data_IF_276240701141
#
_entry.id   IF_276240701141
#
_cell.length_a   1.000
_cell.length_b   1.000
_cell.length_c   1.000
_cell.angle_alpha   90.00
_cell.angle_beta   90.00
_cell.angle_gamma   90.00
#
_symmetry.space_group_name_H-M   'P 1'
#
loop_
_entity.id
_entity.type
_entity.pdbx_description
1 polymer ?
#
# COMPACT_ATOMS: atom_id res chain seq x y z
N UNK A 1 -3.92 -12.73 -11.95
CA UNK A 1 -3.63 -11.24 -12.22
C UNK A 1 -4.70 -9.88 -12.57
N UNK A 2 -4.33 -9.20 -11.83
CA UNK A 2 -5.43 -8.13 -12.38
C UNK A 2 -4.62 -7.31 -13.39
N UNK A 3 -6.00 -6.67 -14.37
CA UNK A 3 -5.16 -6.27 -15.62
C UNK A 3 -4.38 -4.58 -15.13
N UNK A 4 -3.68 -4.55 -16.41
CA UNK A 4 -2.77 -3.32 -16.51
C UNK A 4 -3.57 -1.90 -16.06
N UNK A 5 -4.10 -1.76 -16.34
CA UNK A 5 -5.85 -0.87 -16.34
C UNK A 5 -6.03 -0.51 -14.60
N UNK A 6 -6.51 -1.83 -14.19
CA UNK A 6 -6.69 -1.50 -12.46
C UNK A 6 -5.24 -1.24 -12.21
N UNK A 7 -4.27 -2.35 -12.12
CA UNK A 7 -2.75 -1.59 -11.62
C UNK A 7 -2.72 0.08 -11.95
N UNK A 8 -2.74 0.33 -13.31
CA UNK A 8 -2.16 2.27 -13.13
C UNK A 8 -3.93 3.10 -12.86
N UNK A 9 -4.84 2.33 -12.26
CA UNK A 9 -5.58 3.35 -11.72
C UNK A 9 -5.27 3.39 -10.24
N UNK A 10 -4.76 2.06 -9.29
CA UNK A 10 -4.31 1.87 -8.18
C UNK A 10 -3.32 2.53 -8.00
N UNK A 11 -2.53 2.64 -9.21
CA UNK A 11 -0.95 3.73 -8.85
C UNK A 11 -1.04 5.12 -8.72
N UNK A 12 -1.96 5.32 -9.71
CA UNK A 12 -2.49 6.90 -9.78
C UNK A 12 -3.47 6.96 -8.56
N UNK A 13 -4.05 6.35 -7.75
CA UNK A 13 -4.99 6.94 -6.75
C UNK A 13 -4.06 6.60 -5.57
N UNK A 14 -3.20 5.96 -4.99
CA UNK A 14 -2.45 5.95 -3.70
C UNK A 14 -1.16 7.25 -3.96
N UNK A 15 -0.46 7.43 -5.25
CA UNK A 15 0.00 8.63 -5.67
C UNK A 15 -0.57 9.89 -5.41
N UNK A 16 -1.98 10.02 -5.26
CA UNK A 16 -2.50 11.43 -5.76
C UNK A 16 -2.32 11.90 -6.97
N UNK A 17 -1.92 11.38 -8.10
CA UNK A 17 -1.41 11.80 -9.58
C UNK A 17 -2.58 11.74 -10.27
N UNK A 18 -2.64 12.89 -11.42
CA UNK A 18 -3.42 13.02 -12.38
C UNK A 18 -2.79 12.27 -13.78
N UNK A 19 -3.90 11.92 -14.90
CA UNK A 19 -3.44 11.51 -16.04
C UNK A 19 -2.45 12.33 -16.31
N UNK A 20 -3.03 13.40 -16.37
CA UNK A 20 -1.96 14.36 -17.47
C UNK A 20 -0.83 15.03 -16.75
N UNK A 21 -0.43 14.91 -15.22
CA UNK A 21 1.03 14.81 -15.04
C UNK A 21 1.70 13.43 -15.09
N UNK A 22 1.18 12.20 -15.16
CA UNK A 22 1.65 11.22 -15.58
C UNK A 22 2.06 10.82 -17.39
N UNK A 23 1.26 11.87 -18.19
CA UNK A 23 1.34 12.69 -19.64
C UNK A 23 2.82 12.96 -19.37
N UNK A 24 2.95 14.05 -18.42
CA UNK A 24 4.09 15.17 -18.71
C UNK A 24 5.16 14.71 -18.13
N UNK A 25 5.25 13.72 -17.25
CA UNK A 25 6.54 13.16 -17.06
C UNK A 25 6.95 11.78 -17.58
N UNK A 26 6.28 11.05 -18.29
CA UNK A 26 6.32 9.77 -18.92
C UNK A 26 6.71 10.27 -20.74
N UNK A 27 6.21 11.03 -20.64
CA UNK A 27 6.65 11.72 -22.02
C UNK A 27 5.64 10.63 -22.96
N UNK A 28 4.42 10.15 -22.68
CA UNK A 28 3.46 9.41 -23.32
C UNK A 28 2.15 10.42 -23.43
N UNK A 29 1.61 10.30 -24.57
CA UNK A 29 0.33 11.37 -24.68
C UNK A 29 -0.93 11.17 -23.34
N UNK A 30 -1.61 12.01 -23.27
CA UNK A 30 -2.56 12.02 -22.62
C UNK A 30 -4.07 10.96 -22.84
N UNK A 31 -4.33 11.31 -23.96
CA UNK A 31 -5.38 10.62 -24.90
C UNK A 31 -4.42 8.93 -25.30
N UNK A 32 -3.16 8.69 -24.70
CA UNK A 32 -2.99 7.12 -25.12
C UNK A 32 -3.24 6.71 -23.35
N UNK A 33 -2.74 7.63 -22.31
CA UNK A 33 -3.41 7.16 -20.98
C UNK A 33 -4.60 6.64 -20.46
N UNK A 34 -5.34 7.70 -20.97
CA UNK A 34 -6.81 7.81 -20.78
C UNK A 34 -7.48 6.58 -21.24
N UNK A 35 -7.09 6.06 -22.84
CA UNK A 35 -7.59 4.58 -23.39
C UNK A 35 -6.91 3.44 -22.47
N UNK A 36 -5.72 3.83 -21.96
CA UNK A 36 -5.13 2.45 -21.24
C UNK A 36 -5.95 1.95 -20.18
N UNK A 37 -6.55 3.27 -19.43
CA UNK A 37 -6.89 3.36 -18.04
C UNK A 37 -8.28 2.47 -18.42
N UNK A 38 -8.98 3.28 -19.54
CA UNK A 38 -10.04 2.17 -19.86
C UNK A 38 -9.62 1.33 -20.50
N UNK A 39 -8.99 0.57 -20.78
CA UNK A 39 -9.33 -0.82 -20.96
C UNK A 39 -9.50 -0.97 -22.35
N UNK A 40 -9.15 0.15 -23.28
CA UNK A 40 -9.59 0.03 -24.71
C UNK A 40 -8.57 -0.44 -25.62
N UNK A 41 -7.17 -0.39 -24.79
CA UNK A 41 -5.82 -0.82 -25.86
C UNK A 41 -5.15 -1.35 -24.82
N UNK A 42 -4.40 -2.97 -25.48
CA UNK A 42 -3.56 -3.32 -24.66
C UNK A 42 -2.41 -2.49 -25.12
N UNK A 43 -1.92 -2.13 -23.59
CA UNK A 43 -0.47 -1.76 -23.82
C UNK A 43 0.89 -2.44 -23.97
N UNK A 44 1.59 -1.66 -25.20
CA UNK A 44 3.01 -1.99 -25.16
C UNK A 44 3.68 -2.23 -23.82
N UNK A 45 4.94 -3.34 -24.20
CA UNK A 45 5.64 -3.12 -23.41
C UNK A 45 6.32 -1.76 -23.04
N UNK A 46 6.76 -1.31 -24.18
CA UNK A 46 7.69 0.37 -24.10
C UNK A 46 6.96 0.96 -23.54
N UNK A 47 5.05 1.07 -23.74
CA UNK A 47 4.50 2.18 -23.16
C UNK A 47 4.26 1.98 -21.67
N UNK A 48 4.30 0.03 -21.05
CA UNK A 48 4.03 -0.16 -19.87
C UNK A 48 5.64 0.49 -19.18
N UNK A 49 7.27 0.14 -19.73
CA UNK A 49 8.28 1.01 -19.16
C UNK A 49 7.98 2.64 -18.83
N UNK A 50 7.40 3.09 -19.87
CA UNK A 50 7.89 4.76 -19.97
C UNK A 50 6.77 5.16 -18.64
N UNK A 51 5.45 4.68 -18.51
CA UNK A 51 4.90 4.83 -17.83
C UNK A 51 5.34 4.44 -16.51
N UNK A 52 5.58 3.15 -16.06
CA UNK A 52 6.34 3.25 -14.62
C UNK A 52 7.59 3.93 -14.59
N UNK A 53 8.27 4.01 -15.30
CA UNK A 53 9.50 5.19 -15.13
C UNK A 53 8.61 7.08 -14.73
N UNK A 54 7.88 7.16 -15.55
CA UNK A 54 7.22 8.72 -15.32
C UNK A 54 6.36 8.06 -13.53
N UNK A 55 6.17 7.15 -13.05
CA UNK A 55 5.31 6.93 -12.20
C UNK A 55 6.39 7.24 -11.08
N UNK A 56 7.69 6.56 -11.29
CA UNK A 56 9.10 6.58 -10.30
C UNK A 56 9.14 8.11 -9.64
N UNK A 57 9.40 8.48 -10.81
CA UNK A 57 10.00 9.99 -11.18
C UNK A 57 8.76 11.30 -10.35
N UNK A 58 7.54 11.37 -10.05
CA UNK A 58 6.85 11.74 -9.46
C UNK A 58 7.27 11.94 -8.02
N UNK A 59 7.39 10.21 -7.66
CA UNK A 59 7.37 9.94 -6.16
C UNK A 59 9.00 11.17 -5.83
N UNK A 60 9.53 11.16 -6.53
CA UNK A 60 11.40 11.44 -6.53
C UNK A 60 11.61 13.14 -6.42
N UNK A 61 10.51 13.91 -6.95
CA UNK A 61 10.23 15.36 -7.06
C UNK A 61 9.66 16.10 -5.88
N UNK A 62 9.28 15.53 -4.66
CA UNK A 62 8.81 16.20 -3.29
C UNK A 62 9.47 15.63 -2.32
N UNK A 63 10.51 14.75 -2.62
CA UNK A 63 11.32 14.31 -1.15
C UNK A 63 12.49 14.29 -1.49
N UNK A 64 13.79 14.92 -1.36
CA UNK A 64 14.95 15.52 -1.44
C UNK A 64 16.15 14.12 -1.80
N UNK A 65 17.22 14.31 -2.75
CA UNK A 65 17.80 13.56 -2.91
C UNK A 65 18.84 12.69 -2.29
N UNK A 66 18.74 11.31 -2.92
CA UNK A 66 20.09 10.29 -2.73
C UNK A 66 19.98 9.47 -1.23
N UNK A 67 19.77 10.45 -0.45
CA UNK A 67 19.96 8.88 0.53
C UNK A 67 18.34 8.07 1.02
N UNK A 68 17.51 7.81 0.06
CA UNK A 68 16.28 7.38 0.43
C UNK A 68 15.74 6.30 -0.19
N UNK A 69 16.43 6.00 -1.83
CA UNK A 69 16.79 4.87 -2.30
C UNK A 69 16.86 3.38 -1.46
N UNK A 70 17.44 3.36 -0.50
CA UNK A 70 17.23 2.52 0.54
C UNK A 70 16.39 2.40 1.63
N UNK A 71 15.43 3.54 2.02
CA UNK A 71 14.43 3.87 2.86
C UNK A 71 13.40 2.93 1.95
N UNK A 72 13.34 3.47 0.65
CA UNK A 72 11.98 3.53 0.30
C UNK A 72 11.85 2.16 -0.14
N UNK A 73 12.63 1.33 -0.82
CA UNK A 73 12.97 -0.10 -0.64
C UNK A 73 12.73 -0.91 0.45
N UNK A 74 12.88 -0.72 1.78
CA UNK A 74 12.42 -0.89 3.19
C UNK A 74 11.25 -0.42 3.62
N UNK A 75 10.45 0.48 2.89
CA UNK A 75 9.18 0.86 3.23
C UNK A 75 7.49 -0.19 2.67
N UNK A 76 8.18 -0.74 1.43
CA UNK A 76 7.82 -1.64 0.64
C UNK A 76 7.81 -3.26 1.51
N UNK A 77 9.07 -3.26 1.95
CA UNK A 77 9.42 -4.67 2.71
C UNK A 77 9.56 -4.47 4.12
N UNK A 78 8.84 -5.15 4.66
CA UNK A 78 8.73 -4.21 6.20
C UNK A 78 9.82 -5.50 6.95
N UNK A 79 10.46 -6.83 5.97
CA UNK A 79 11.74 -7.31 6.37
C UNK A 79 13.07 -6.31 6.67
N UNK A 80 13.36 -5.90 5.34
CA UNK A 80 14.09 -5.05 5.11
C UNK A 80 14.32 -3.90 5.63
N UNK A 81 13.27 -3.39 6.38
CA UNK A 81 12.87 -2.32 7.06
C UNK A 81 13.47 -2.89 8.48
N UNK A 82 13.21 -3.74 9.31
CA UNK A 82 13.53 -4.04 10.65
C UNK A 82 14.82 -4.36 10.17
N UNK A 83 15.78 -5.25 9.40
CA UNK A 83 17.30 -5.48 8.78
C UNK A 83 17.90 -4.10 8.88
N UNK A 84 17.44 -3.63 8.18
CA UNK A 84 18.27 -1.59 8.49
C UNK A 84 17.91 -1.44 9.98
N UNK A 85 17.09 -1.33 10.56
CA UNK A 85 16.82 -0.59 11.26
C UNK A 85 17.67 -1.30 12.71
N UNK A 86 18.29 -2.45 12.62
CA UNK A 86 18.78 -3.44 13.69
C UNK A 86 20.10 -3.22 13.07
N UNK A 87 20.20 -3.09 11.62
CA UNK A 87 21.96 -2.89 11.87
C UNK A 87 22.29 -1.03 11.33
N UNK A 88 21.61 -0.34 12.16
CA UNK A 88 22.08 1.26 11.90
C UNK A 88 22.24 0.98 13.54
N UNK A 89 21.71 0.29 14.37
CA UNK A 89 21.99 0.52 16.13
C UNK A 89 23.76 -0.28 15.97
N UNK A 90 24.66 0.72 16.52
CA UNK A 90 25.59 0.90 16.92
C UNK A 90 25.75 -0.24 18.50
N UNK A 91 25.09 -0.27 19.23
CA UNK A 91 24.98 -1.10 19.82
C UNK A 91 25.13 -2.60 19.36
N UNK A 92 24.37 -2.84 18.32
CA UNK A 92 24.11 -4.37 17.83
C UNK A 92 25.65 -4.55 17.06
N UNK A 93 25.94 -5.63 17.32
CA UNK A 93 27.20 -6.23 16.30
C UNK A 93 26.48 -7.36 15.50
N UNK A 94 26.87 -7.57 14.15
CA UNK A 94 26.30 -8.48 13.11
C UNK A 94 25.93 -9.29 13.10
N UNK A 95 26.48 -10.10 14.06
CA UNK A 95 26.04 -11.31 14.85
C UNK A 95 24.94 -11.71 15.55
N UNK A 96 24.75 -10.20 16.14
CA UNK A 96 23.36 -9.85 17.30
C UNK A 96 22.26 -9.80 16.25
N UNK A 97 22.14 -8.93 15.09
CA UNK A 97 21.34 -8.24 14.00
C UNK A 97 20.84 -9.78 13.15
N UNK A 98 21.49 -11.06 13.30
CA UNK A 98 21.66 -12.13 12.17
C UNK A 98 20.93 -12.77 13.24
N UNK A 99 20.93 -13.00 14.36
CA UNK A 99 19.94 -13.76 15.90
C UNK A 99 18.82 -12.93 15.76
N UNK A 100 18.70 -11.79 15.86
CA UNK A 100 17.37 -11.00 16.31
C UNK A 100 16.59 -10.98 14.43
N UNK A 101 17.23 -11.25 14.32
CA UNK A 101 16.55 -11.10 12.26
C UNK A 101 15.77 -12.73 11.95
N UNK A 102 16.73 -13.87 12.67
CA UNK A 102 16.24 -15.02 12.43
C UNK A 102 14.75 -15.37 13.77
N UNK A 103 15.27 -14.80 14.35
CA UNK A 103 13.61 -14.84 15.36
C UNK A 103 12.33 -14.13 14.79
N UNK A 104 12.64 -12.81 14.23
CA UNK A 104 12.17 -12.26 13.96
C UNK A 104 11.31 -13.01 12.38
N UNK A 105 11.85 -13.86 11.30
CA UNK A 105 11.50 -14.17 10.09
C UNK A 105 10.66 -15.53 11.34
N UNK A 106 11.39 -16.35 12.07
CA UNK A 106 10.47 -17.24 12.07
C UNK A 106 8.83 -16.92 12.82
N UNK A 107 8.70 -15.65 13.86
CA UNK A 107 7.49 -15.28 14.00
C UNK A 107 6.56 -14.72 13.00
N UNK A 108 7.27 -14.30 12.06
CA UNK A 108 6.34 -13.64 10.79
C UNK A 108 5.83 -14.65 9.93
N UNK A 109 6.77 -15.78 9.73
CA UNK A 109 6.14 -17.19 9.14
C UNK A 109 5.28 -17.92 9.70
N UNK A 110 5.58 -17.98 10.93
CA UNK A 110 4.01 -18.61 11.84
C UNK A 110 2.87 -17.99 11.69
N UNK A 111 3.10 -16.53 11.77
CA UNK A 111 1.62 -15.60 11.46
C UNK A 111 1.00 -15.69 10.07
N UNK A 112 1.83 -15.88 9.05
CA UNK A 112 1.83 -16.15 7.72
C UNK A 112 1.30 -17.29 7.30
N UNK A 113 1.46 -18.04 8.10
CA UNK A 113 0.95 -19.58 8.02
C UNK A 113 -0.14 -20.07 8.69
N UNK A 114 -0.80 -18.76 9.76
CA UNK A 114 -1.84 -19.32 10.43
C UNK A 114 -2.97 -18.50 9.78
N UNK A 115 -3.90 -19.29 9.42
CA UNK A 115 -5.66 -19.20 8.76
C UNK A 115 -5.72 -18.27 10.26
N UNK A 116 -6.27 -16.90 9.59
CA UNK A 116 -6.61 -15.85 10.89
C UNK A 116 -7.98 -16.44 11.52
N UNK A 117 -7.83 -16.54 12.94
CA UNK A 117 -8.91 -17.12 13.93
C UNK A 117 -9.72 -15.27 13.50
N UNK A 118 -10.85 -15.82 12.92
CA UNK A 118 -11.83 -14.79 12.53
C UNK A 118 -12.08 -14.65 14.10
N UNK A 119 -12.26 -13.74 14.74
CA UNK A 119 -12.76 -13.21 16.20
C UNK A 119 -14.15 -13.79 15.96
N UNK A 120 -14.96 -14.39 17.21
CA UNK A 120 -16.46 -14.48 17.16
C UNK A 120 -16.79 -13.27 17.28
N UNK A 121 -17.32 -12.78 15.99
CA UNK A 121 -18.27 -11.58 15.71
C UNK A 121 -19.06 -11.39 17.35
N UNK A 122 -18.85 -10.68 18.46
CA UNK A 122 -19.40 -10.42 19.13
C UNK A 122 -21.04 -10.19 19.06
N UNK A 123 -21.94 -11.05 19.00
CA UNK A 123 -23.31 -10.55 18.56
C UNK A 123 -23.39 -9.65 19.44
N UNK A 124 -24.02 -7.97 19.20
CA UNK A 124 -24.43 -7.13 20.13
C UNK A 124 -26.13 -7.59 20.34
N UNK A 125 -25.94 -7.70 21.58
CA UNK A 125 -27.83 -8.37 22.12
C UNK A 125 -28.03 -7.36 22.07
N UNK A 126 -29.73 -7.25 21.27
CA UNK A 126 -30.43 -5.78 20.89
C UNK A 126 -31.29 -5.47 22.04
N UNK A 127 -30.40 -4.51 22.47
CA UNK A 127 -31.26 -3.54 23.73
C UNK A 127 -32.71 -3.60 24.17
N UNK A 128 -33.21 -3.73 25.19
CA UNK A 128 -34.54 -4.11 25.51
C UNK A 128 -35.27 -2.75 24.97
N UNK A 129 -36.56 -3.00 23.95
CA UNK A 129 -37.34 -2.40 23.58
C UNK A 129 -38.15 -1.80 25.07
N UNK A 130 -37.62 -0.28 25.32
CA UNK A 130 -38.31 0.41 25.90
C UNK A 130 -39.95 0.65 25.74
N UNK A 131 -41.04 -0.37 26.57
CA UNK A 131 -42.05 -0.26 26.46
C UNK A 131 -42.61 0.81 26.58
N UNK A 132 -43.52 0.99 25.70
CA UNK A 132 -44.58 1.77 25.44
C UNK A 132 -45.55 2.45 26.65
N UNK A 133 -45.25 3.53 27.63
CA UNK A 133 -45.96 3.75 28.48
C UNK A 133 -47.02 5.00 27.88
N UNK A 134 -48.03 4.35 27.87
CA UNK A 134 -49.44 5.47 27.08
C UNK A 134 -49.13 6.69 28.57
N UNK A 135 -49.88 8.36 28.03
CA UNK A 135 -50.35 8.84 28.73
C UNK A 135 -50.86 10.10 27.63
N UNK A 136 -51.78 9.50 26.94
CA UNK A 136 -52.69 10.98 26.80
C UNK A 136 -53.92 11.36 27.96
N UNK A 137 -53.49 12.86 28.70
CA UNK A 137 -54.64 13.46 28.77
C UNK A 137 -54.28 15.13 28.91
N UNK A 138 -55.43 15.66 27.86
CA UNK A 138 -55.44 17.32 27.70
C UNK A 138 -55.64 17.97 29.70
N UNK A 139 -55.33 18.80 29.73
CA UNK A 139 -56.01 19.97 29.86
C UNK A 139 -54.90 21.14 30.10
#
# INVERSE_FOLDING_TARGET
>A
MPGFDEWLRTQLRVRRMSQRQLAHLSGVDHSTISRLVLGLRAPSLATVTKLVQGLRGFGHAIDTPELFDTVSATDSHPTARVEYALRSDDMLSALQVERVMDYYLAVRACRLSSPAIRPPIRSVEPLPEVSNGRQRVRQ
#
